data_IF_513362309913
#
_entry.id   IF_513362309913
#
_cell.length_a   1.000
_cell.length_b   1.000
_cell.length_c   1.000
_cell.angle_alpha   90.00
_cell.angle_beta   90.00
_cell.angle_gamma   90.00
#
_symmetry.space_group_name_H-M   'P 1'
#
loop_
_entity.id
_entity.type
_entity.pdbx_description
1 polymer ?
#
# COMPACT_ATOMS: atom_id res chain seq x y z
N UNK A 1 0.47 -23.45 10.31
CA UNK A 1 1.92 -24.26 10.93
C UNK A 1 3.13 -23.74 10.05
N UNK A 2 2.64 -23.19 9.15
CA UNK A 2 4.07 -22.43 8.50
C UNK A 2 4.91 -21.19 8.61
N UNK A 3 3.74 -20.27 9.60
CA UNK A 3 4.60 -18.52 10.32
C UNK A 3 4.80 -19.15 11.38
N UNK A 4 4.77 -20.81 11.90
CA UNK A 4 5.53 -20.28 13.52
C UNK A 4 7.34 -20.92 13.72
N UNK A 5 7.34 -21.30 11.94
CA UNK A 5 9.01 -21.67 11.90
C UNK A 5 9.78 -21.07 11.85
N UNK A 6 10.97 -21.02 12.27
CA UNK A 6 11.92 -20.17 12.60
C UNK A 6 13.24 -20.51 11.50
N UNK A 7 12.73 -21.10 10.02
CA UNK A 7 13.63 -21.49 9.65
C UNK A 7 13.49 -20.41 7.95
N UNK A 8 15.35 -20.07 8.07
CA UNK A 8 15.19 -19.24 6.60
C UNK A 8 14.39 -20.05 4.79
N UNK A 9 14.74 -21.11 5.09
CA UNK A 9 14.20 -21.84 3.91
C UNK A 9 12.43 -21.78 3.56
N UNK A 10 11.84 -21.89 4.72
CA UNK A 10 10.64 -22.08 4.86
C UNK A 10 10.28 -20.08 4.33
N UNK A 11 11.15 -19.08 4.96
CA UNK A 11 10.44 -17.99 4.69
C UNK A 11 11.13 -17.47 3.30
N UNK A 12 12.10 -18.52 2.58
CA UNK A 12 12.71 -17.89 1.45
C UNK A 12 11.50 -18.65 0.19
N UNK A 13 11.45 -20.13 0.64
CA UNK A 13 10.02 -20.30 -0.44
C UNK A 13 9.07 -19.80 -0.26
N UNK A 14 8.25 -19.71 0.72
CA UNK A 14 7.23 -18.65 0.79
C UNK A 14 7.59 -17.27 0.21
N UNK A 15 8.24 -16.67 0.17
CA UNK A 15 8.57 -15.72 -0.86
C UNK A 15 8.67 -16.04 -2.19
N UNK A 16 9.43 -16.65 -2.35
CA UNK A 16 9.80 -17.70 -3.94
C UNK A 16 7.89 -17.95 -4.57
N UNK A 17 7.21 -18.16 -3.74
CA UNK A 17 5.77 -19.03 -4.56
C UNK A 17 4.93 -17.06 -4.76
N UNK A 18 5.12 -16.04 -4.01
CA UNK A 18 4.67 -14.59 -3.90
C UNK A 18 5.45 -14.11 -5.34
N UNK A 19 6.88 -14.50 -6.05
CA UNK A 19 7.23 -13.74 -7.32
C UNK A 19 6.89 -14.14 -8.21
N UNK A 20 6.99 -13.47 -9.41
CA UNK A 20 6.33 -13.57 -10.64
C UNK A 20 4.50 -13.56 -10.29
N UNK A 21 4.47 -13.50 -9.64
CA UNK A 21 2.14 -13.44 -9.55
C UNK A 21 1.82 -12.01 -8.60
N UNK A 22 2.62 -11.71 -8.12
CA UNK A 22 2.58 -10.55 -6.79
C UNK A 22 3.39 -9.23 -7.45
N UNK A 23 2.42 -7.56 -7.60
CA UNK A 23 4.02 -6.73 -7.24
C UNK A 23 4.58 -6.82 -6.71
N UNK A 24 5.80 -6.47 -7.31
CA UNK A 24 7.11 -5.99 -6.15
C UNK A 24 6.88 -5.31 -4.71
N UNK A 25 5.82 -4.51 -4.15
CA UNK A 25 5.23 -3.70 -3.67
C UNK A 25 4.18 -4.79 -2.43
N UNK A 26 3.49 -5.62 -3.18
CA UNK A 26 2.62 -6.80 -2.14
C UNK A 26 3.84 -7.71 -1.62
N UNK A 27 4.20 -8.39 -2.20
CA UNK A 27 5.55 -8.95 -1.99
C UNK A 27 6.73 -8.39 -1.06
N UNK A 28 6.82 -6.70 -1.17
CA UNK A 28 7.83 -6.72 -0.16
C UNK A 28 7.22 -6.21 1.26
N UNK A 29 5.77 -5.88 1.11
CA UNK A 29 4.99 -5.46 2.14
C UNK A 29 4.57 -7.23 2.97
N UNK A 30 4.68 -8.08 2.27
CA UNK A 30 4.35 -9.39 3.04
C UNK A 30 5.25 -9.76 3.80
N UNK A 31 6.59 -9.58 4.64
CA UNK A 31 7.29 -9.83 5.63
C UNK A 31 7.28 -9.04 6.72
N UNK A 32 6.96 -7.98 6.38
CA UNK A 32 6.44 -7.01 7.30
C UNK A 32 5.48 -7.87 8.30
N UNK A 33 4.20 -8.24 8.23
CA UNK A 33 3.06 -8.56 8.68
C UNK A 33 3.89 -10.11 8.97
N UNK A 34 4.74 -10.69 8.85
CA UNK A 34 5.36 -12.17 9.23
C UNK A 34 6.48 -11.09 10.61
N UNK A 35 7.19 -10.54 10.36
CA UNK A 35 7.88 -9.38 11.17
C UNK A 35 6.95 -9.55 12.36
N UNK A 36 6.17 -8.70 12.41
CA UNK A 36 4.70 -7.94 12.97
C UNK A 36 4.34 -9.44 14.02
N UNK A 37 4.04 -10.50 13.39
CA UNK A 37 3.50 -11.88 13.86
C UNK A 37 4.57 -11.92 14.84
N UNK A 38 6.23 -12.43 14.22
CA UNK A 38 7.20 -12.67 15.13
C UNK A 38 7.56 -11.71 16.44
N UNK A 39 7.43 -10.93 16.15
CA UNK A 39 7.47 -9.98 17.27
C UNK A 39 6.31 -10.19 18.43
N UNK A 40 5.19 -9.98 18.02
CA UNK A 40 4.36 -10.42 18.72
C UNK A 40 4.21 -11.65 20.06
N UNK A 41 4.91 -12.52 19.47
CA UNK A 41 5.07 -13.88 19.90
C UNK A 41 6.51 -13.82 20.73
N UNK A 42 7.67 -13.40 20.49
CA UNK A 42 8.33 -13.23 20.95
C UNK A 42 9.67 -14.36 19.87
N UNK A 43 9.05 -14.77 18.59
CA UNK A 43 10.07 -15.82 17.98
C UNK A 43 10.97 -14.76 17.19
N UNK A 44 12.24 -15.65 17.95
CA UNK A 44 13.79 -14.89 16.85
C UNK A 44 13.32 -15.20 15.55
N UNK A 45 14.15 -14.48 14.65
CA UNK A 45 13.72 -14.25 13.04
C UNK A 45 14.70 -14.61 12.58
N UNK A 46 14.29 -15.52 11.49
CA UNK A 46 15.28 -16.89 10.27
C UNK A 46 16.32 -16.32 10.07
N UNK A 47 15.76 -15.12 9.26
CA UNK A 47 16.81 -13.95 8.77
C UNK A 47 16.86 -12.94 9.14
N UNK A 48 18.44 -12.15 8.28
CA UNK A 48 19.15 -10.93 8.60
C UNK A 48 18.07 -10.18 8.05
N UNK A 49 18.28 -9.26 8.27
CA UNK A 49 17.90 -7.90 7.17
C UNK A 49 18.26 -8.25 5.44
N UNK A 50 19.67 -8.03 5.57
CA UNK A 50 20.76 -8.23 4.36
C UNK A 50 19.63 -9.09 3.40
N UNK A 51 19.66 -10.47 4.09
CA UNK A 51 19.13 -11.79 3.62
C UNK A 51 18.22 -11.46 2.72
N UNK A 52 17.36 -10.78 3.69
CA UNK A 52 15.44 -10.38 3.33
C UNK A 52 15.49 -9.65 2.02
N UNK A 53 16.49 -8.36 2.51
CA UNK A 53 16.17 -7.33 1.47
C UNK A 53 17.00 -7.86 0.31
N UNK A 54 17.69 -8.82 0.27
CA UNK A 54 17.97 -9.67 -1.20
C UNK A 54 17.07 -10.81 -1.66
N UNK A 55 16.55 -11.76 -1.33
CA UNK A 55 15.14 -12.04 -1.42
C UNK A 55 14.17 -11.15 -2.02
N UNK A 56 13.76 -9.84 -1.58
CA UNK A 56 12.92 -9.25 -1.77
C UNK A 56 13.00 -8.57 -2.80
N UNK A 57 14.48 -7.99 -3.31
CA UNK A 57 14.99 -7.83 -4.38
C UNK A 57 14.71 -8.59 -5.60
N UNK A 58 15.23 -9.66 -5.45
CA UNK A 58 14.99 -10.95 -6.48
C UNK A 58 13.75 -10.70 -6.65
N UNK A 59 12.83 -10.90 -5.50
CA UNK A 59 10.97 -11.44 -6.17
C UNK A 59 10.93 -10.37 -6.75
N UNK A 60 11.26 -9.12 -6.60
CA UNK A 60 10.54 -7.91 -6.75
C UNK A 60 10.80 -7.72 -8.25
N UNK A 61 12.20 -7.77 -8.64
CA UNK A 61 12.69 -8.05 -10.27
C UNK A 61 11.62 -8.92 -11.24
N UNK A 62 11.10 -10.11 -10.37
CA UNK A 62 10.30 -10.83 -10.89
C UNK A 62 8.95 -10.55 -11.22
N UNK A 63 8.56 -9.58 -10.45
CA UNK A 63 7.46 -8.74 -10.62
C UNK A 63 6.81 -8.45 -11.83
N UNK A 64 5.91 -8.95 -12.33
CA UNK A 64 5.21 -8.99 -13.57
C UNK A 64 5.22 -7.67 -14.29
N UNK A 65 5.30 -7.15 -15.33
CA UNK A 65 4.96 -5.98 -16.15
C UNK A 65 3.68 -5.54 -15.90
N UNK A 66 2.52 -6.20 -16.02
CA UNK A 66 1.08 -5.49 -15.56
C UNK A 66 1.18 -4.93 -14.30
N UNK A 67 1.99 -5.57 -13.46
CA UNK A 67 1.45 -5.03 -11.80
C UNK A 67 2.52 -3.32 -11.78
N UNK A 68 3.45 -3.34 -13.02
CA UNK A 68 3.79 -1.98 -12.34
C UNK A 68 2.93 -0.88 -13.30
N UNK A 69 2.06 -0.38 -12.20
CA UNK A 69 1.39 0.99 -12.50
C UNK A 69 2.06 2.20 -12.53
N UNK A 70 1.92 3.29 -13.81
CA UNK A 70 3.00 4.38 -14.02
C UNK A 70 2.55 5.27 -12.42
N UNK A 71 3.22 6.15 -12.56
CA UNK A 71 3.30 7.35 -11.59
C UNK A 71 1.66 7.74 -11.86
N UNK A 72 1.17 7.96 -10.45
CA UNK A 72 -0.03 8.82 -10.69
C UNK A 72 0.19 9.58 -11.19
N UNK A 73 -0.62 10.85 -11.76
CA UNK A 73 -0.35 12.10 -12.05
C UNK A 73 -1.23 13.13 -10.61
N UNK A 74 -0.19 14.31 -10.67
CA UNK A 74 -0.27 14.40 -9.55
C UNK A 74 -1.75 15.76 -9.41
N UNK A 75 -2.72 15.60 -8.20
CA UNK A 75 -3.77 16.31 -8.47
C UNK A 75 -3.51 17.46 -8.93
N UNK A 76 -4.20 18.21 -9.52
CA UNK A 76 -4.23 19.37 -9.56
C UNK A 76 -5.31 20.34 -9.51
N UNK A 77 -4.99 22.17 -9.58
CA UNK A 77 -5.84 22.91 -9.36
C UNK A 77 -6.89 22.78 -10.28
N UNK A 78 -7.13 22.88 -11.30
CA UNK A 78 -7.66 22.39 -12.48
C UNK A 78 -8.38 21.43 -12.40
N UNK A 79 -8.07 20.41 -11.98
CA UNK A 79 -8.85 19.24 -11.18
C UNK A 79 -10.06 19.42 -10.29
N UNK A 80 -9.47 20.56 -9.00
CA UNK A 80 -10.60 20.75 -8.40
C UNK A 80 -11.76 21.30 -8.84
N UNK A 81 -11.04 22.86 -9.76
CA UNK A 81 -12.01 23.30 -10.43
C UNK A 81 -13.06 22.50 -11.21
N UNK A 82 -12.22 21.70 -12.32
CA UNK A 82 -13.42 21.09 -13.07
C UNK A 82 -14.34 19.83 -12.66
N UNK A 83 -13.91 19.25 -11.43
CA UNK A 83 -14.76 18.65 -10.59
C UNK A 83 -16.40 19.81 -9.60
N UNK A 84 -15.76 21.05 -9.06
CA UNK A 84 -16.34 22.16 -9.02
C UNK A 84 -17.74 22.27 -9.91
N UNK A 85 -17.31 22.53 -11.21
CA UNK A 85 -17.79 22.40 -12.06
C UNK A 85 -19.15 21.82 -12.80
N UNK A 86 -19.19 20.55 -11.99
CA UNK A 86 -19.77 19.25 -11.84
C UNK A 86 -20.76 19.28 -10.52
N UNK A 87 -20.14 20.12 -9.55
CA UNK A 87 -21.43 20.15 -8.46
C UNK A 87 -22.20 20.78 -8.38
N UNK A 88 -23.45 20.68 -8.22
CA UNK A 88 -24.71 21.72 -7.74
C UNK A 88 -24.45 22.15 -5.80
N UNK A 89 -23.79 23.70 -5.89
CA UNK A 89 -23.26 24.23 -4.70
C UNK A 89 -25.36 24.65 -3.90
N UNK A 90 -26.48 24.30 -4.59
CA UNK A 90 -27.49 24.29 -3.89
C UNK A 90 -27.91 22.98 -2.90
N UNK A 91 -27.01 22.43 -3.05
CA UNK A 91 -27.44 21.00 -2.70
C UNK A 91 -26.09 20.63 -1.40
N UNK A 92 -26.66 20.48 0.00
CA UNK A 92 -25.54 20.33 1.39
C UNK A 92 -24.84 19.55 1.13
N UNK A 93 -24.86 18.19 0.66
CA UNK A 93 -24.06 17.28 0.07
C UNK A 93 -23.23 17.50 -0.89
N UNK A 94 -23.17 18.31 -1.91
CA UNK A 94 -22.17 18.49 -3.02
C UNK A 94 -21.63 19.60 -2.14
N UNK A 95 -21.87 20.41 -1.40
CA UNK A 95 -21.01 21.45 -0.61
C UNK A 95 -20.22 20.57 0.22
N UNK A 96 -20.37 19.75 1.05
CA UNK A 96 -19.71 19.52 1.87
C UNK A 96 -18.60 18.10 1.19
N UNK A 97 -18.94 17.58 -0.04
CA UNK A 97 -17.93 16.81 -0.74
C UNK A 97 -17.16 17.77 -1.23
N UNK A 98 -17.58 19.36 -1.33
CA UNK A 98 -16.37 19.74 -2.33
C UNK A 98 -15.38 20.95 -0.98
N UNK A 99 -16.14 21.23 0.15
CA UNK A 99 -15.28 21.30 1.53
C UNK A 99 -14.22 20.16 1.66
N UNK A 100 -14.68 19.32 1.72
CA UNK A 100 -13.67 17.94 2.06
C UNK A 100 -12.91 17.90 1.11
N UNK A 101 -13.00 17.61 -0.33
CA UNK A 101 -11.88 17.94 -1.71
C UNK A 101 -11.30 19.06 -1.23
N UNK A 102 -11.23 20.46 -1.08
CA UNK A 102 -10.56 21.75 -1.05
C UNK A 102 -9.43 21.33 0.24
N UNK A 103 -10.20 21.07 1.25
CA UNK A 103 -9.25 20.67 2.74
C UNK A 103 -8.65 19.69 2.10
N UNK A 104 -8.57 18.42 1.82
CA UNK A 104 -7.86 17.25 1.33
C UNK A 104 -6.50 18.55 0.32
N UNK A 105 -7.12 18.46 -0.77
CA UNK A 105 -6.17 19.28 -1.28
C UNK A 105 -4.84 20.54 -0.94
N UNK A 106 -5.49 21.06 0.09
CA UNK A 106 -4.87 22.36 0.56
C UNK A 106 -4.06 22.00 1.67
N UNK A 107 -4.64 20.99 2.43
CA UNK A 107 -3.97 20.61 3.71
C UNK A 107 -3.38 19.25 3.23
N UNK A 108 -3.74 18.45 2.21
CA UNK A 108 -2.61 17.26 2.21
C UNK A 108 -3.30 16.04 3.18
N UNK A 109 -4.64 16.32 3.67
CA UNK A 109 -5.05 15.53 4.90
C UNK A 109 -5.82 14.39 3.99
N UNK A 110 -5.86 13.10 4.37
CA UNK A 110 -6.55 12.11 4.28
C UNK A 110 -7.70 12.07 3.79
N UNK A 111 -8.48 11.34 2.67
CA UNK A 111 -9.65 11.32 2.64
C UNK A 111 -10.65 10.86 3.84
N UNK A 112 -9.89 9.88 4.30
CA UNK A 112 -10.39 8.97 5.52
C UNK A 112 -10.54 9.90 6.45
N UNK A 113 -9.82 10.88 6.74
CA UNK A 113 -10.13 11.70 7.97
C UNK A 113 -11.18 13.29 7.68
N UNK A 114 -11.65 13.03 6.56
CA UNK A 114 -12.74 13.97 6.08
C UNK A 114 -14.33 13.66 5.85
N UNK A 115 -14.01 12.08 5.57
CA UNK A 115 -15.46 11.56 5.38
C UNK A 115 -16.07 11.15 6.03
N UNK A 116 -17.10 11.18 6.59
CA UNK A 116 -17.86 9.74 7.51
C UNK A 116 -18.10 8.44 7.27
N UNK A 117 -18.07 7.53 7.47
CA UNK A 117 -18.60 6.08 6.91
C UNK A 117 -19.74 6.06 6.55
N UNK A 118 -20.05 5.74 5.38
CA UNK A 118 -21.36 5.85 4.60
C UNK A 118 -21.93 4.07 4.82
#
# INVERSE_FOLDING_TARGET
MILRSNNPLIIAAFISTLAGTYSGSAVSNCPSGVKAWHTIHGLNRALNDTEMEALLKVASSLAPPQSRKPPREPYTMNTVIAIRNHLDLSTPLHIAVFACLTTAFYATAHTEELTTRT
#
